data_IF_343947969870
#
_entry.id   IF_343947969870
#
_cell.length_a   1.000
_cell.length_b   1.000
_cell.length_c   1.000
_cell.angle_alpha   90.00
_cell.angle_beta   90.00
_cell.angle_gamma   90.00
#
_symmetry.space_group_name_H-M   'P 1'
#
loop_
_entity.id
_entity.type
_entity.pdbx_description
1 polymer ?
#
# COMPACT_ATOMS: atom_id res chain seq x y z
N UNK A 1 -4.45 19.71 30.81
CA UNK A 1 -5.13 19.31 29.88
C UNK A 1 -5.82 17.70 30.48
N UNK A 2 -7.01 17.69 30.67
CA UNK A 2 -7.37 16.07 30.87
C UNK A 2 -7.23 15.12 30.20
N UNK A 3 -6.81 14.33 30.89
CA UNK A 3 -6.10 13.24 30.12
C UNK A 3 -6.97 11.94 29.52
N UNK A 4 -8.18 11.95 29.60
CA UNK A 4 -9.13 11.84 28.66
C UNK A 4 -9.21 12.11 27.51
N UNK A 5 -9.67 13.56 27.38
CA UNK A 5 -9.02 14.85 26.28
C UNK A 5 -8.09 14.24 25.48
N UNK A 6 -6.98 13.84 25.69
CA UNK A 6 -5.85 13.91 25.39
C UNK A 6 -5.80 11.91 24.76
N UNK A 7 -6.30 11.04 25.27
CA UNK A 7 -6.59 9.97 24.86
C UNK A 7 -7.58 10.04 23.69
N UNK A 8 -8.64 10.41 23.54
CA UNK A 8 -9.52 10.82 22.63
C UNK A 8 -9.03 11.17 21.33
N UNK A 9 -8.13 12.41 21.67
CA UNK A 9 -7.43 12.89 20.34
C UNK A 9 -6.51 12.14 19.88
N UNK A 10 -5.82 11.12 20.50
CA UNK A 10 -5.22 10.29 19.98
C UNK A 10 -5.62 9.01 19.37
N UNK A 11 -6.64 8.69 19.72
CA UNK A 11 -7.94 7.58 19.34
C UNK A 11 -8.09 8.13 17.68
N UNK A 12 -8.57 9.12 18.08
CA UNK A 12 -9.20 10.21 16.36
C UNK A 12 -7.87 10.63 15.55
N UNK A 13 -6.81 10.40 15.75
CA UNK A 13 -5.49 10.56 15.15
C UNK A 13 -5.07 9.32 14.59
N UNK A 14 -5.19 8.01 15.51
CA UNK A 14 -4.97 6.37 14.53
C UNK A 14 -6.07 6.20 13.81
N UNK A 15 -7.10 6.44 13.93
CA UNK A 15 -8.64 6.55 12.74
C UNK A 15 -8.21 7.37 11.83
N UNK A 16 -7.82 8.46 12.04
CA UNK A 16 -7.49 9.03 10.08
C UNK A 16 -6.40 8.00 9.59
N UNK A 17 -5.44 8.24 10.61
CA UNK A 17 -4.29 7.77 9.87
C UNK A 17 -5.12 6.16 9.36
N UNK A 18 -5.47 5.32 9.87
CA UNK A 18 -5.99 4.02 9.44
C UNK A 18 -7.21 4.17 7.94
N UNK A 19 -7.64 5.31 8.20
CA UNK A 19 -8.88 5.42 7.07
C UNK A 19 -7.64 6.06 5.68
N UNK A 20 -7.33 6.77 6.17
CA UNK A 20 -5.91 7.18 5.15
C UNK A 20 -5.69 5.99 4.65
N UNK A 21 -4.80 5.09 4.70
CA UNK A 21 -4.37 3.80 4.39
C UNK A 21 -5.23 2.98 3.60
N UNK A 22 -6.92 3.17 4.68
CA UNK A 22 -7.67 2.36 3.70
C UNK A 22 -8.09 2.80 2.54
N UNK A 23 -8.24 4.05 2.57
CA UNK A 23 -8.29 4.79 1.27
C UNK A 23 -7.68 4.55 -0.21
N UNK A 24 -6.25 4.99 0.22
CA UNK A 24 -5.45 4.55 -1.08
C UNK A 24 -5.55 2.91 -1.17
N UNK A 25 -5.54 1.99 -0.46
CA UNK A 25 -5.21 0.68 -1.05
C UNK A 25 -6.74 0.41 -1.34
N UNK A 26 -7.83 1.15 -1.32
CA UNK A 26 -9.20 1.20 -1.81
C UNK A 26 -9.12 1.29 -3.34
N UNK A 27 -8.37 2.25 -3.53
CA UNK A 27 -8.10 2.92 -4.99
C UNK A 27 -7.85 2.37 -5.57
N UNK A 28 -6.30 1.89 -5.01
CA UNK A 28 -5.50 0.54 -5.53
C UNK A 28 -5.74 -0.70 -5.98
N UNK A 29 -7.20 -1.10 -5.58
CA UNK A 29 -7.71 -2.27 -5.93
C UNK A 29 -8.71 -2.22 -6.58
N UNK A 30 -9.53 -0.31 -7.25
CA UNK A 30 -10.36 -0.36 -7.29
C UNK A 30 -10.12 -0.13 -8.69
N UNK A 31 -8.77 0.52 -8.78
CA UNK A 31 -7.87 0.72 -10.25
C UNK A 31 -7.77 -1.26 -10.82
N UNK A 32 -7.42 -1.46 -10.19
CA UNK A 32 -6.74 -3.56 -10.35
C UNK A 32 -8.10 -4.27 -11.14
N UNK A 33 -9.31 -3.65 -10.31
CA UNK A 33 -10.34 -4.86 -10.32
C UNK A 33 -11.45 -3.70 -12.26
N UNK A 34 -11.14 -2.41 -11.70
CA UNK A 34 -11.53 -1.76 -13.06
C UNK A 34 -11.19 -2.48 -14.28
N UNK A 35 -9.65 -2.13 -14.01
CA UNK A 35 -8.64 -2.83 -15.54
C UNK A 35 -8.98 -4.11 -16.21
N UNK A 36 -8.95 -4.93 -15.17
CA UNK A 36 -8.97 -6.49 -15.08
C UNK A 36 -10.50 -6.85 -15.90
N UNK A 37 -11.80 -6.26 -15.26
CA UNK A 37 -13.43 -5.92 -15.42
C UNK A 37 -12.95 -5.77 -16.75
N UNK A 38 -12.39 -4.67 -17.23
CA UNK A 38 -12.40 -3.71 -18.37
C UNK A 38 -12.48 -4.59 -19.75
N UNK A 39 -10.98 -5.45 -19.42
CA UNK A 39 -10.73 -6.33 -20.10
C UNK A 39 -11.37 -7.54 -20.82
N UNK A 40 -11.70 -8.26 -19.79
CA UNK A 40 -12.65 -9.03 -19.28
C UNK A 40 -14.26 -9.14 -19.97
N UNK A 41 -14.85 -8.06 -19.48
CA UNK A 41 -15.84 -7.68 -20.24
C UNK A 41 -16.13 -6.79 -21.77
N UNK A 42 -14.80 -6.38 -21.95
CA UNK A 42 -14.61 -5.40 -23.11
C UNK A 42 -15.10 -4.16 -23.29
N UNK A 43 -15.33 -3.44 -21.65
CA UNK A 43 -15.97 -2.35 -21.59
C UNK A 43 -14.85 -1.06 -20.99
N UNK A 44 -15.12 0.11 -21.25
CA UNK A 44 -14.73 1.18 -20.98
C UNK A 44 -14.04 0.92 -19.27
N UNK A 45 -12.91 1.50 -18.73
CA UNK A 45 -12.82 1.79 -17.74
C UNK A 45 -14.17 2.22 -16.69
N UNK A 46 -14.33 3.18 -17.31
CA UNK A 46 -15.60 4.17 -16.58
C UNK A 46 -16.62 3.29 -16.63
N UNK A 47 -17.37 2.36 -17.12
CA UNK A 47 -18.23 1.90 -16.88
C UNK A 47 -17.74 0.68 -16.26
N UNK A 48 -16.64 -0.12 -16.14
CA UNK A 48 -16.22 -0.91 -15.58
C UNK A 48 -16.39 -1.27 -14.02
N UNK A 49 -16.34 0.43 -13.43
CA UNK A 49 -16.10 0.70 -11.85
C UNK A 49 -17.60 0.47 -11.37
N UNK A 50 -18.95 0.99 -11.87
CA UNK A 50 -20.48 1.15 -11.32
C UNK A 50 -20.76 -0.63 -11.89
N UNK A 51 -19.65 -1.14 -12.70
CA UNK A 51 -20.44 -2.62 -12.94
C UNK A 51 -19.57 -3.36 -11.95
N UNK A 52 -18.75 -3.69 -11.51
CA UNK A 52 -17.86 -4.03 -9.76
C UNK A 52 -19.05 -4.02 -9.14
N UNK A 53 -19.70 -2.92 -8.67
CA UNK A 53 -20.87 -3.22 -7.80
C UNK A 53 -22.06 -3.53 -7.58
N UNK A 54 -22.59 -3.12 -9.12
CA UNK A 54 -23.76 -3.63 -9.54
C UNK A 54 -24.26 -5.06 -10.27
N UNK A 55 -22.78 -5.46 -10.58
CA UNK A 55 -23.28 -6.66 -11.41
C UNK A 55 -23.31 -8.27 -10.63
N UNK A 56 -22.43 -8.49 -9.96
CA UNK A 56 -22.75 -9.54 -8.96
C UNK A 56 -22.65 -8.92 -7.38
N UNK A 57 -22.80 -9.35 -6.80
CA UNK A 57 -22.91 -9.74 -5.11
C UNK A 57 -20.79 -10.21 -4.86
N UNK A 58 -21.45 -11.39 -5.47
CA UNK A 58 -19.73 -11.95 -5.63
C UNK A 58 -18.48 -11.35 -6.24
N UNK A 59 -18.70 -10.64 -6.91
CA UNK A 59 -17.63 -9.91 -7.39
C UNK A 59 -17.35 -8.47 -6.74
N UNK A 60 -18.31 -8.13 -5.91
CA UNK A 60 -18.24 -7.31 -4.82
C UNK A 60 -17.84 -7.55 -3.71
N UNK A 61 -18.06 -8.96 -3.22
CA UNK A 61 -17.50 -9.71 -2.19
C UNK A 61 -15.72 -9.89 -2.51
N UNK A 62 -15.20 -10.26 -3.25
CA UNK A 62 -13.95 -10.68 -4.41
C UNK A 62 -13.09 -9.42 -4.12
N UNK A 63 -13.91 -8.53 -4.77
CA UNK A 63 -13.28 -6.60 -4.23
C UNK A 63 -13.00 -6.88 -2.96
N UNK A 64 -13.72 -6.55 -2.04
CA UNK A 64 -13.65 -6.42 -0.73
C UNK A 64 -12.54 -7.54 -0.09
N UNK A 65 -13.03 -8.55 -0.55
CA UNK A 65 -11.58 -9.41 0.50
C UNK A 65 -10.11 -9.05 -0.50
N UNK A 66 -10.22 -8.66 -1.52
CA UNK A 66 -8.87 -8.91 -2.19
C UNK A 66 -8.42 -7.05 -1.12
N UNK A 67 -9.27 -6.60 -1.35
CA UNK A 67 -8.88 -4.92 -0.88
C UNK A 67 -8.24 -5.26 0.95
N UNK A 68 -9.19 -5.88 1.86
CA UNK A 68 -8.83 -6.16 3.14
C UNK A 68 -7.70 -6.82 3.37
N UNK A 69 -7.25 -7.71 2.10
CA UNK A 69 -6.18 -8.35 1.79
C UNK A 69 -4.52 -7.43 1.63
N UNK A 70 -4.81 -6.65 1.29
CA UNK A 70 -3.82 -5.57 0.54
C UNK A 70 -3.71 -4.55 1.48
N UNK A 71 -4.94 -3.69 2.23
CA UNK A 71 -4.30 -3.40 3.47
C UNK A 71 -3.84 -3.86 4.73
N UNK A 72 -4.00 -5.32 5.31
CA UNK A 72 -3.19 -5.96 5.85
C UNK A 72 -1.84 -5.98 5.21
N UNK A 73 -1.96 -6.83 4.39
CA UNK A 73 -0.31 -6.73 3.40
C UNK A 73 0.64 -5.38 3.71
N UNK A 74 0.08 -4.19 3.43
CA UNK A 74 0.79 -2.63 3.32
C UNK A 74 0.85 -2.60 5.27
N UNK A 75 -0.36 -2.56 5.87
CA UNK A 75 -0.13 -2.27 7.12
C UNK A 75 1.16 -3.41 8.45
N UNK A 76 1.54 -4.71 7.83
CA UNK A 76 1.78 -5.37 8.21
C UNK A 76 3.38 -5.55 7.79
N UNK A 77 3.69 -4.94 6.06
CA UNK A 77 4.85 -4.63 5.40
C UNK A 77 5.51 -3.26 6.40
N UNK A 78 4.55 -2.05 6.79
CA UNK A 78 4.60 -1.32 7.45
C UNK A 78 5.60 -1.20 8.63
N UNK A 79 4.58 -2.24 9.74
CA UNK A 79 5.23 -2.50 10.94
C UNK A 79 6.63 -3.05 10.73
N UNK A 80 6.57 -3.82 9.60
CA UNK A 80 8.48 -4.35 9.27
C UNK A 80 9.70 -3.41 9.18
N UNK A 81 8.88 -2.70 8.82
CA UNK A 81 9.80 -1.14 8.48
C UNK A 81 10.14 -0.75 9.37
N UNK A 82 9.38 -0.24 10.18
CA UNK A 82 9.47 0.87 11.08
C UNK A 82 10.18 0.05 12.31
N UNK A 83 9.94 -1.49 12.27
CA UNK A 83 11.06 -2.12 13.80
C UNK A 83 12.26 -2.09 13.00
N UNK A 84 12.22 -2.47 11.36
CA UNK A 84 13.88 -2.58 10.72
C UNK A 84 14.64 -1.60 10.91
N UNK A 85 13.91 -0.25 10.92
CA UNK A 85 14.70 1.27 11.12
C UNK A 85 14.92 1.55 12.36
N UNK A 86 14.38 1.06 13.48
CA UNK A 86 14.40 0.62 15.01
C UNK A 86 15.90 0.11 15.12
N UNK A 87 15.90 -1.24 14.25
CA UNK A 87 16.95 -1.95 15.11
C UNK A 87 18.60 -1.59 14.47
N UNK A 88 18.70 -0.92 13.54
CA UNK A 88 19.65 0.06 13.66
C UNK A 88 21.00 -0.51 13.04
N UNK A 89 21.25 -1.92 12.25
CA UNK A 89 22.25 -2.71 11.69
C UNK A 89 22.42 -2.88 10.43
N UNK A 90 22.10 -2.31 9.60
CA UNK A 90 22.13 -1.62 7.94
C UNK A 90 21.35 -0.86 7.12
N UNK A 91 21.47 0.18 7.54
CA UNK A 91 21.32 1.43 6.65
C UNK A 91 22.04 1.95 5.86
N UNK A 92 21.85 2.04 4.95
CA UNK A 92 23.02 2.64 3.39
C UNK A 92 23.02 4.32 3.91
N UNK A 93 23.76 4.65 4.67
CA UNK A 93 24.33 6.03 5.11
C UNK A 93 24.70 6.84 3.56
N UNK A 94 23.63 7.38 2.32
CA UNK A 94 23.92 7.93 1.44
C UNK A 94 24.21 9.59 1.90
N UNK A 95 25.52 9.77 2.04
CA UNK A 95 25.99 11.54 2.29
C UNK A 95 25.67 12.58 0.90
N UNK A 96 24.74 13.07 1.09
CA UNK A 96 24.58 13.65 -0.29
C UNK A 96 23.87 15.43 0.27
N UNK A 97 24.99 16.22 0.44
CA UNK A 97 25.05 17.84 0.03
C UNK A 97 25.30 17.37 1.96
N UNK A 98 25.86 17.61 2.56
CA UNK A 98 26.12 17.86 4.37
C UNK A 98 25.07 17.34 5.04
N UNK A 99 23.94 16.43 4.37
CA UNK A 99 22.69 15.71 5.37
C UNK A 99 23.08 14.30 5.10
N UNK A 100 22.78 13.70 6.43
CA UNK A 100 22.78 11.98 6.45
C UNK A 100 21.66 11.57 6.25
N UNK A 101 21.63 10.67 4.70
CA UNK A 101 20.56 10.06 4.12
C UNK A 101 20.60 8.43 4.70
N UNK A 102 19.45 8.10 5.96
CA UNK A 102 19.62 6.47 6.11
C UNK A 102 18.20 6.40 5.08
N UNK A 103 17.99 5.18 4.19
CA UNK A 103 17.54 4.68 3.75
C UNK A 103 18.06 2.85 3.96
N UNK A 104 16.64 2.21 4.78
CA UNK A 104 17.28 0.75 4.70
C UNK A 104 16.81 0.29 3.33
N UNK A 105 17.63 -0.08 2.58
CA UNK A 105 17.24 -0.45 1.15
C UNK A 105 17.10 -1.81 1.44
N UNK A 106 17.30 -2.51 2.48
CA UNK A 106 17.00 -3.82 2.90
C UNK A 106 15.70 -4.33 2.68
N UNK A 107 14.71 -3.31 3.06
CA UNK A 107 13.44 -3.36 2.49
C UNK A 107 12.42 -3.37 1.63
N UNK A 108 12.69 -2.54 0.28
CA UNK A 108 12.73 -2.52 -0.96
C UNK A 108 13.83 -3.76 -1.91
N UNK A 109 14.82 -4.07 -1.09
CA UNK A 109 15.18 -5.63 -1.85
C UNK A 109 14.38 -6.43 -1.65
N UNK A 110 14.09 -6.99 -0.40
CA UNK A 110 12.59 -7.98 0.12
C UNK A 110 11.48 -7.58 -0.36
N UNK A 111 11.05 -6.88 -0.49
CA UNK A 111 10.01 -6.16 -1.21
C UNK A 111 9.86 -6.35 -2.95
N UNK A 112 11.45 -6.57 -3.50
CA UNK A 112 11.26 -6.25 -5.07
C UNK A 112 11.51 -7.89 -5.34
N UNK A 113 11.98 -8.60 -4.10
CA UNK A 113 12.43 -10.20 -4.26
C UNK A 113 10.85 -10.87 -4.28
N UNK A 114 10.15 -10.26 -3.18
CA UNK A 114 8.52 -10.87 -3.52
C UNK A 114 7.93 -10.38 -4.37
N UNK A 115 8.27 -9.46 -4.95
CA UNK A 115 7.02 -8.85 -6.33
C UNK A 115 7.71 -9.58 -7.59
N UNK A 116 9.10 -10.16 -7.52
CA UNK A 116 9.39 -11.48 -8.68
C UNK A 116 9.00 -12.45 -8.70
N UNK A 117 8.49 -12.72 -7.42
CA UNK A 117 7.88 -14.46 -7.03
C UNK A 117 6.59 -14.38 -6.99
N UNK A 118 6.08 -13.02 -7.01
CA UNK A 118 4.51 -13.26 -7.37
C UNK A 118 4.60 -13.28 -8.47
N UNK A 119 5.43 -12.37 -9.88
CA UNK A 119 5.32 -12.86 -11.12
C UNK A 119 5.65 -14.57 -11.71
N UNK A 120 6.62 -14.58 -10.70
CA UNK A 120 6.60 -16.48 -11.25
C UNK A 120 5.86 -17.77 -11.14
N UNK A 121 4.88 -17.34 -10.09
CA UNK A 121 3.97 -17.91 -10.05
C UNK A 121 2.63 -17.47 -11.05
N UNK A 122 2.24 -18.62 -11.47
CA UNK A 122 0.95 -18.47 -12.04
C UNK A 122 -0.38 -17.85 -12.03
N UNK A 123 -0.76 -16.68 -11.01
CA UNK A 123 -1.62 -16.04 -10.48
C UNK A 123 -2.27 -15.10 -11.70
N UNK A 124 -3.54 -14.74 -11.57
CA UNK A 124 -4.49 -14.18 -12.45
C UNK A 124 -3.82 -12.62 -12.38
N UNK A 125 -4.16 -11.56 -13.99
CA UNK A 125 -3.85 -10.78 -14.46
C UNK A 125 -4.08 -9.80 -13.09
N UNK A 126 -5.04 -10.05 -12.54
CA UNK A 126 -5.40 -9.03 -11.58
C UNK A 126 -4.40 -8.87 -10.42
N UNK A 127 -3.96 -9.65 -9.59
CA UNK A 127 -3.15 -9.81 -8.76
C UNK A 127 -1.76 -9.28 -9.01
N UNK A 128 -1.36 -9.26 -10.21
CA UNK A 128 0.26 -8.78 -11.11
C UNK A 128 0.13 -7.18 -11.00
N UNK A 129 -1.20 -6.90 -11.55
CA UNK A 129 -1.07 -5.30 -11.46
C UNK A 129 -1.73 -4.84 -10.38
N UNK A 130 -2.38 -5.58 -9.13
CA UNK A 130 -2.10 -4.56 -8.03
C UNK A 130 -1.69 -4.95 -6.76
N UNK A 131 -0.15 -6.22 -7.53
CA UNK A 131 1.13 -6.03 -6.64
C UNK A 131 1.75 -4.78 -7.23
N UNK A 132 2.02 -4.33 -8.12
CA UNK A 132 2.85 -3.60 -9.02
C UNK A 132 2.21 -1.92 -8.20
N UNK A 133 1.18 -1.78 -8.52
CA UNK A 133 0.28 -0.56 -7.75
C UNK A 133 0.47 -0.74 -6.53
N UNK A 134 0.69 -1.47 -6.02
CA UNK A 134 0.77 -1.25 -4.70
C UNK A 134 2.69 -1.29 -4.06
N UNK A 135 3.37 -2.09 -4.77
CA UNK A 135 4.77 -1.56 -4.77
C UNK A 135 5.07 -0.23 -4.73
N UNK A 136 4.15 0.16 -6.42
CA UNK A 136 4.93 1.79 -6.38
C UNK A 136 4.33 2.60 -5.16
N UNK A 137 2.93 2.76 -4.59
CA UNK A 137 2.53 3.71 -3.40
C UNK A 137 3.27 3.14 -2.38
N UNK A 138 3.93 2.17 -1.72
CA UNK A 138 5.24 1.88 -0.60
C UNK A 138 6.42 2.73 -1.06
N UNK A 139 7.16 2.80 -2.56
CA UNK A 139 7.80 3.31 -2.61
C UNK A 139 7.49 4.99 -2.71
N UNK A 140 6.77 5.57 -3.08
CA UNK A 140 6.41 6.92 -3.17
C UNK A 140 6.16 7.40 -1.83
N UNK A 141 5.48 6.27 -0.82
CA UNK A 141 5.15 6.29 0.82
C UNK A 141 6.71 7.29 1.42
N UNK A 142 7.56 5.68 0.82
CA UNK A 142 8.83 6.00 0.98
C UNK A 142 9.55 7.79 1.39
N UNK A 143 9.50 7.77 0.25
CA UNK A 143 10.08 8.88 -0.48
C UNK A 143 9.04 10.34 0.42
N UNK A 144 7.88 10.30 0.58
CA UNK A 144 7.37 11.42 1.47
C UNK A 144 7.74 11.33 2.72
N UNK A 145 8.19 10.26 3.36
CA UNK A 145 9.32 10.36 4.83
C UNK A 145 10.31 10.66 4.62
N UNK A 146 10.98 10.36 3.76
CA UNK A 146 12.49 10.94 3.45
C UNK A 146 12.49 12.59 3.20
N UNK A 147 11.47 13.30 2.28
CA UNK A 147 10.46 14.36 1.71
C UNK A 147 10.66 15.14 3.69
N UNK A 148 10.12 14.47 3.79
CA UNK A 148 9.11 14.75 5.86
C UNK A 148 10.49 15.10 6.59
N UNK A 149 11.66 14.26 6.86
CA UNK A 149 12.60 14.16 7.50
C UNK A 149 13.43 15.52 7.23
N UNK A 150 13.30 16.04 5.80
CA UNK A 150 14.31 17.27 5.36
C UNK A 150 13.49 18.77 5.56
N UNK A 151 12.37 18.72 6.44
CA UNK A 151 12.04 19.90 7.18
C UNK A 151 11.96 19.96 8.35
#
# INVERSE_FOLDING_TARGET
MNNERYLKLKKDFIVLYLARNGIMTFLITLCSFGFDLSKYYQIKFIEAIPYLFSNNIFTFMYFCLVWIFNYLLFELFKILSDGYDESHHHTLKFMYHEHNYSISWMMYVVMLIILILIQVVDLPTLFHLDAYLMFGFMVLRSLKQIYKKRL
#
